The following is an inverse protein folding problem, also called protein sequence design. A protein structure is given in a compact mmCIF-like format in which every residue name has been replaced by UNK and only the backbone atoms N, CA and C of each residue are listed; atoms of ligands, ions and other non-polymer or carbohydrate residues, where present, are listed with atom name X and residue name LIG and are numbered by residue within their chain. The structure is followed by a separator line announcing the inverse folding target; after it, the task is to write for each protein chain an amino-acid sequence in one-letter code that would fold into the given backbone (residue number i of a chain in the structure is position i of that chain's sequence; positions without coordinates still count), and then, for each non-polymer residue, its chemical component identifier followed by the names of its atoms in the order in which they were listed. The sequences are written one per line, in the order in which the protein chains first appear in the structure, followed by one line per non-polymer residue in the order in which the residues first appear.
data_IF_396621776852
#
_entry.id   IF_396621776852
#
_cell.length_a   1.000
_cell.length_b   1.000
_cell.length_c   1.000
_cell.angle_alpha   90.00
_cell.angle_beta   90.00
_cell.angle_gamma   90.00
#
_symmetry.space_group_name_H-M   'P 1'
#
loop_
_entity.id
_entity.type
_entity.pdbx_description
1 polymer ?
#
# COMPACT_ATOMS: atom_id res chain seq x y z
N UNK A 1 27.44 34.77 -40.90
CA UNK A 1 29.02 34.24 -40.70
C UNK A 1 28.99 32.64 -40.80
N UNK A 2 29.37 32.03 -42.23
CA UNK A 2 29.37 30.63 -42.39
C UNK A 2 30.57 30.44 -41.63
N UNK A 3 30.49 29.46 -40.84
CA UNK A 3 32.07 28.65 -40.54
C UNK A 3 32.17 27.71 -41.26
N UNK A 4 33.46 28.09 -42.16
CA UNK A 4 33.74 27.05 -43.28
C UNK A 4 34.67 25.91 -42.40
N UNK A 5 33.36 25.04 -41.41
CA UNK A 5 34.14 23.54 -40.98
C UNK A 5 34.55 22.77 -42.09
N UNK A 6 35.75 22.76 -42.38
CA UNK A 6 35.94 20.85 -42.69
C UNK A 6 35.01 19.95 -42.47
N UNK A 7 34.46 19.37 -43.86
CA UNK A 7 33.88 18.28 -43.76
C UNK A 7 34.23 17.27 -43.15
N UNK A 8 35.85 16.77 -43.03
CA UNK A 8 36.17 16.06 -41.91
C UNK A 8 36.03 16.47 -40.44
N UNK A 9 36.13 17.84 -40.02
CA UNK A 9 35.95 18.51 -38.53
C UNK A 9 34.85 18.19 -38.24
N UNK A 10 33.27 17.91 -38.79
CA UNK A 10 32.31 17.87 -38.58
C UNK A 10 31.81 16.44 -38.27
N UNK A 11 32.38 15.35 -39.65
CA UNK A 11 32.40 14.11 -39.01
C UNK A 11 33.24 13.79 -37.50
N UNK A 12 34.23 14.16 -37.29
CA UNK A 12 35.07 14.15 -35.99
C UNK A 12 34.44 14.78 -34.66
N UNK A 13 34.11 15.87 -35.06
CA UNK A 13 32.94 16.52 -33.99
C UNK A 13 31.59 15.33 -33.36
N UNK A 14 31.08 14.96 -35.00
CA UNK A 14 29.93 13.84 -34.38
C UNK A 14 30.38 12.70 -33.54
N UNK A 15 31.55 12.24 -33.84
CA UNK A 15 32.12 10.99 -33.73
C UNK A 15 32.26 11.19 -31.84
N UNK A 16 32.70 12.26 -31.97
CA UNK A 16 33.40 12.80 -30.44
C UNK A 16 32.14 13.05 -29.51
N UNK A 17 30.84 13.61 -29.92
CA UNK A 17 29.41 13.84 -29.28
C UNK A 17 28.95 12.47 -29.10
N UNK A 18 28.83 11.42 -29.70
CA UNK A 18 28.65 10.38 -29.82
C UNK A 18 29.09 9.00 -28.72
N UNK A 19 30.74 9.62 -28.87
CA UNK A 19 31.91 8.55 -27.98
C UNK A 19 31.11 9.66 -26.29
N UNK A 20 31.42 11.14 -26.53
CA UNK A 20 31.05 11.75 -24.62
C UNK A 20 29.71 10.99 -24.09
N UNK A 21 28.48 11.01 -25.08
CA UNK A 21 27.13 10.48 -25.15
C UNK A 21 27.56 8.94 -24.24
N UNK A 22 28.12 8.10 -24.95
CA UNK A 22 28.24 6.58 -24.55
C UNK A 22 29.14 6.84 -23.21
N UNK A 23 29.64 7.49 -22.79
CA UNK A 23 31.20 7.32 -22.03
C UNK A 23 29.78 7.82 -20.81
N UNK A 24 29.59 8.97 -20.56
CA UNK A 24 28.06 9.01 -19.74
C UNK A 24 26.94 8.04 -19.18
N UNK A 25 26.34 7.60 -20.19
CA UNK A 25 25.31 6.22 -20.16
C UNK A 25 26.14 5.03 -19.72
N UNK A 26 27.37 4.69 -19.84
CA UNK A 26 28.12 3.60 -20.11
C UNK A 26 28.46 4.20 -17.90
N UNK A 27 29.04 5.00 -17.67
CA UNK A 27 29.09 5.56 -16.43
C UNK A 27 27.95 5.35 -15.36
N UNK A 28 27.09 5.75 -15.87
CA UNK A 28 26.09 5.97 -14.82
C UNK A 28 25.41 4.34 -14.59
N UNK A 29 25.07 3.53 -15.56
CA UNK A 29 24.92 2.01 -15.80
C UNK A 29 25.95 1.34 -15.13
N UNK A 30 27.42 1.40 -14.29
CA UNK A 30 28.02 1.03 -14.14
C UNK A 30 28.39 1.65 -12.47
N UNK A 31 28.11 2.58 -11.87
CA UNK A 31 27.51 3.53 -11.04
C UNK A 31 26.60 2.47 -10.36
N UNK A 32 25.14 2.68 -11.20
CA UNK A 32 23.35 2.30 -10.20
C UNK A 32 23.85 1.13 -10.37
N UNK A 33 25.11 0.03 -10.83
CA UNK A 33 25.24 -1.65 -10.59
C UNK A 33 25.93 -1.11 -9.18
N UNK A 34 26.63 -1.17 -8.90
CA UNK A 34 27.54 -1.07 -8.06
C UNK A 34 27.15 -0.30 -6.33
N UNK A 35 26.37 0.71 -7.00
CA UNK A 35 26.28 1.83 -5.62
C UNK A 35 24.91 2.51 -5.48
N UNK A 36 23.91 2.24 -6.62
CA UNK A 36 22.96 2.73 -6.07
C UNK A 36 21.66 2.01 -6.95
N UNK A 37 21.46 0.89 -6.38
CA UNK A 37 19.94 -0.17 -7.17
C UNK A 37 18.88 0.51 -6.77
N UNK A 38 18.52 1.86 -7.44
CA UNK A 38 17.32 2.84 -7.44
C UNK A 38 15.75 1.73 -7.75
N UNK A 39 16.42 0.34 -7.92
CA UNK A 39 14.85 -0.37 -7.91
C UNK A 39 14.99 -1.35 -7.01
N UNK A 40 13.67 -1.22 -6.15
CA UNK A 40 13.60 -2.36 -5.46
C UNK A 40 13.42 -3.56 -5.91
N UNK A 41 14.14 -4.68 -5.39
CA UNK A 41 14.27 -6.04 -6.14
C UNK A 41 13.22 -6.86 -5.35
N UNK A 42 11.92 -6.49 -4.97
CA UNK A 42 11.13 -7.51 -4.81
C UNK A 42 10.40 -8.63 -5.26
N UNK A 43 11.19 -10.22 -5.08
CA UNK A 43 10.64 -10.25 -3.59
C UNK A 43 12.10 -10.28 -2.77
N UNK A 44 13.16 -10.46 -3.03
CA UNK A 44 14.72 -10.96 -2.78
C UNK A 44 14.26 -10.09 -1.48
N UNK A 45 14.31 -8.68 -1.59
CA UNK A 45 14.69 -7.58 -0.77
C UNK A 45 13.35 -7.65 0.50
N UNK A 46 12.45 -8.68 0.26
CA UNK A 46 10.85 -8.39 1.11
C UNK A 46 11.52 -8.46 2.86
N UNK A 47 12.61 -8.97 3.19
CA UNK A 47 12.69 -8.93 4.61
C UNK A 47 14.34 -8.39 5.01
N UNK A 48 14.56 -7.55 4.10
CA UNK A 48 15.56 -6.77 4.60
C UNK A 48 15.94 -5.33 4.36
N UNK A 49 15.05 -4.62 2.69
CA UNK A 49 14.98 -3.63 2.11
C UNK A 49 13.59 -2.83 1.96
N UNK A 50 12.92 -3.79 1.55
CA UNK A 50 11.66 -3.51 1.27
C UNK A 50 10.85 -2.54 1.84
N UNK A 51 10.83 -1.39 1.60
CA UNK A 51 10.42 -0.14 1.55
C UNK A 51 8.46 -0.28 1.27
N UNK A 52 7.96 -0.22 2.61
CA UNK A 52 6.24 0.31 2.16
C UNK A 52 5.85 1.42 3.43
N UNK A 53 5.22 2.28 2.58
CA UNK A 53 5.23 3.72 3.62
C UNK A 53 3.90 3.61 4.70
N UNK A 54 3.78 4.08 5.44
CA UNK A 54 2.93 4.19 6.44
C UNK A 54 2.14 4.37 6.29
N UNK A 55 1.33 5.19 4.92
CA UNK A 55 0.22 5.63 4.41
C UNK A 55 -0.60 4.64 3.29
N UNK A 56 0.48 3.64 3.52
CA UNK A 56 0.19 2.38 2.26
C UNK A 56 -1.25 1.68 2.67
N UNK A 57 -2.46 1.37 2.26
CA UNK A 57 -3.60 1.25 2.00
C UNK A 57 -3.70 -0.11 1.62
N UNK A 58 -3.36 -1.46 2.14
CA UNK A 58 -3.24 -2.59 1.60
C UNK A 58 -4.45 -3.42 1.64
N UNK A 59 -5.20 -3.56 2.95
CA UNK A 59 -6.02 -4.43 3.46
C UNK A 59 -6.77 -3.69 4.03
N UNK A 60 -8.33 -3.93 4.25
CA UNK A 60 -8.90 -3.27 6.05
C UNK A 60 -9.58 -4.49 6.50
N UNK A 61 -8.85 -4.41 7.59
CA UNK A 61 -9.07 -5.29 9.02
C UNK A 61 -10.03 -4.24 9.38
N UNK A 62 -10.54 -5.34 11.05
CA UNK A 62 -11.44 -4.76 12.22
C UNK A 62 -10.48 -4.45 12.99
N UNK A 63 -10.17 -3.23 14.29
CA UNK A 63 -9.18 -3.31 15.16
C UNK A 63 -9.73 -3.80 16.06
N UNK A 64 -9.68 -5.05 16.99
CA UNK A 64 -10.20 -5.69 18.11
C UNK A 64 -9.64 -4.39 19.42
N UNK A 65 -10.70 -4.41 20.53
CA UNK A 65 -9.84 -4.16 21.71
C UNK A 65 -8.81 -5.08 22.58
N UNK A 66 -8.31 -4.86 24.02
CA UNK A 66 -7.69 -5.81 24.24
C UNK A 66 -8.16 -6.69 24.78
N UNK A 67 -9.70 -7.65 24.89
CA UNK A 67 -10.09 -8.71 25.26
C UNK A 67 -10.72 -9.44 23.60
N UNK A 68 -10.07 -8.73 22.77
CA UNK A 68 -10.37 -9.79 21.58
C UNK A 68 -12.05 -8.91 21.01
N UNK A 69 -12.82 -8.36 21.60
CA UNK A 69 -13.99 -7.72 20.79
C UNK A 69 -14.02 -6.87 19.84
N UNK A 70 -14.58 -6.99 18.82
CA UNK A 70 -14.67 -5.70 17.58
C UNK A 70 -14.95 -4.85 18.29
N UNK A 71 -14.73 -3.24 17.80
CA UNK A 71 -15.45 -2.52 17.78
C UNK A 71 -16.31 -1.74 17.06
N UNK A 72 -16.67 -2.52 16.37
CA UNK A 72 -17.79 -2.02 15.75
C UNK A 72 -19.15 -2.52 16.55
N UNK A 73 -19.96 -1.09 15.70
CA UNK A 73 -21.44 -1.71 16.72
C UNK A 73 -22.17 -1.72 15.52
N UNK A 74 -22.20 -2.15 13.99
CA UNK A 74 -22.86 -2.63 13.00
C UNK A 74 -23.71 -1.44 12.85
N UNK A 75 -23.62 -0.01 12.80
CA UNK A 75 -23.93 0.89 12.27
C UNK A 75 -24.03 1.28 10.91
N UNK A 76 -23.33 0.92 9.67
CA UNK A 76 -23.57 0.76 8.52
C UNK A 76 -22.99 2.52 7.86
N UNK A 77 -22.27 2.68 8.49
CA UNK A 77 -21.78 4.39 7.85
C UNK A 77 -20.94 3.92 6.91
N UNK A 78 -20.14 3.24 6.76
CA UNK A 78 -18.73 2.84 6.41
C UNK A 78 -19.55 1.90 4.98
N UNK A 79 -20.30 1.40 5.14
CA UNK A 79 -21.42 0.77 3.72
C UNK A 79 -21.45 1.64 3.29
N UNK A 80 -22.68 2.78 3.92
CA UNK A 80 -22.87 4.34 2.87
C UNK A 80 -22.12 5.05 2.25
N UNK A 81 -20.63 5.51 3.02
CA UNK A 81 -19.57 6.06 2.65
C UNK A 81 -18.80 5.40 1.50
N UNK A 82 -19.34 4.21 0.85
CA UNK A 82 -18.35 3.71 0.05
C UNK A 82 -18.99 4.00 -1.55
N UNK A 83 -18.30 4.67 -2.17
CA UNK A 83 -18.98 4.55 -3.59
C UNK A 83 -18.84 3.70 -4.30
N UNK A 84 -18.39 2.53 -4.40
CA UNK A 84 -18.53 1.08 -5.13
C UNK A 84 -19.30 0.05 -4.54
N UNK A 85 -19.50 0.32 -3.35
CA UNK A 85 -20.45 -0.68 -2.60
C UNK A 85 -20.02 -1.87 -2.36
N UNK A 86 -18.52 -1.72 -1.85
CA UNK A 86 -17.54 -2.80 -2.16
C UNK A 86 -17.61 -3.42 -0.23
N UNK A 87 -18.72 -3.07 0.42
CA UNK A 87 -18.82 -2.98 1.98
C UNK A 87 -20.59 -3.41 1.93
N UNK A 88 -20.52 -4.87 2.50
CA UNK A 88 -21.82 -5.26 2.87
C UNK A 88 -22.25 -5.37 3.96
N UNK A 89 -23.01 -4.70 5.23
CA UNK A 89 -22.95 -5.28 6.86
C UNK A 89 -24.80 -5.63 6.73
N UNK A 90 -24.52 -7.02 7.18
CA UNK A 90 -25.68 -7.70 7.90
C UNK A 90 -25.52 -7.66 9.20
N UNK A 91 -27.04 -6.96 9.83
CA UNK A 91 -26.68 -6.64 11.42
C UNK A 91 -28.53 -7.58 11.78
N UNK A 92 -28.76 -7.92 12.83
CA UNK A 92 -29.77 -8.05 13.99
C UNK A 92 -29.80 -7.23 14.97
N UNK A 93 -31.29 -7.30 15.72
CA UNK A 93 -31.22 -6.38 16.70
C UNK A 93 -31.45 -7.39 18.01
N UNK A 94 -30.67 -7.45 18.69
CA UNK A 94 -30.39 -8.37 20.04
C UNK A 94 -30.91 -7.47 21.27
N UNK A 95 -31.89 -8.29 22.20
CA UNK A 95 -31.74 -7.24 23.66
C UNK A 95 -31.00 -8.43 24.89
N UNK A 96 -30.35 -7.11 25.38
CA UNK A 96 -29.34 -7.26 26.52
C UNK A 96 -29.86 -7.67 27.57
N UNK A 97 -29.94 -8.99 27.79
CA UNK A 97 -30.74 -9.47 29.55
C UNK A 97 -30.40 -8.91 30.53
N UNK A 98 -29.39 -7.87 30.08
CA UNK A 98 -29.31 -7.45 32.07
C UNK A 98 -30.41 -5.58 31.96
N UNK A 99 -30.21 -5.37 30.46
CA UNK A 99 -31.04 -4.03 30.53
C UNK A 99 -31.74 -3.73 29.86
N UNK A 100 -32.28 -4.54 28.94
CA UNK A 100 -33.10 -4.80 28.65
C UNK A 100 -33.76 -3.35 26.87
N UNK A 101 -32.35 -3.47 26.56
CA UNK A 101 -32.00 -2.14 25.53
C UNK A 101 -31.76 -3.04 24.42
N UNK A 102 -32.37 -2.47 23.28
CA UNK A 102 -32.25 -3.38 21.58
C UNK A 102 -30.75 -2.43 21.75
N UNK A 103 -29.73 -3.76 21.28
CA UNK A 103 -28.86 -3.24 20.98
C UNK A 103 -28.43 -4.09 19.39
N UNK A 104 -27.77 -3.11 18.32
CA UNK A 104 -27.57 -3.82 16.69
C UNK A 104 -26.11 -4.59 17.59
N UNK A 105 -26.29 -6.28 16.54
CA UNK A 105 -25.01 -7.56 16.49
C UNK A 105 -24.79 -7.29 15.17
N UNK A 106 -23.51 -7.09 14.93
CA UNK A 106 -22.74 -7.58 13.52
C UNK A 106 -23.10 -9.10 13.54
N UNK A 107 -23.51 -9.52 11.97
CA UNK A 107 -23.83 -10.73 11.77
C UNK A 107 -22.46 -11.22 10.62
N UNK A 108 -22.95 -10.20 9.79
CA UNK A 108 -21.64 -10.65 8.55
C UNK A 108 -20.69 -9.44 8.52
N UNK A 109 -19.60 -9.16 8.03
CA UNK A 109 -19.08 -8.10 7.32
C UNK A 109 -18.35 -8.54 6.14
N UNK A 110 -18.89 -8.36 4.98
CA UNK A 110 -19.03 -8.72 3.70
C UNK A 110 -17.96 -7.71 3.09
N UNK A 111 -16.45 -7.78 2.60
CA UNK A 111 -15.94 -6.73 1.72
C UNK A 111 -14.93 -7.29 0.91
N UNK A 112 -15.45 -6.32 -0.30
CA UNK A 112 -14.96 -7.13 -1.80
C UNK A 112 -13.94 -6.26 -1.95
N UNK A 113 -12.68 -7.05 -1.58
CA UNK A 113 -11.42 -6.40 -1.71
C UNK A 113 -11.03 -5.94 -3.23
N UNK A 114 -11.57 -6.96 -4.07
CA UNK A 114 -11.18 -6.98 -5.48
C UNK A 114 -11.92 -5.68 -6.29
N UNK A 115 -12.92 -4.93 -6.12
CA UNK A 115 -13.39 -3.71 -6.26
C UNK A 115 -13.28 -2.72 -5.51
N UNK A 116 -12.13 -2.43 -4.69
CA UNK A 116 -12.03 -1.50 -3.72
C UNK A 116 -10.97 -0.94 -4.20
N UNK A 117 -11.48 0.53 -4.23
CA UNK A 117 -10.26 1.46 -4.48
C UNK A 117 -9.25 2.18 -3.70
N UNK A 118 -8.98 1.84 -2.46
CA UNK A 118 -8.57 2.00 -1.65
C UNK A 118 -8.86 3.36 -0.54
N UNK A 119 -9.68 4.07 -0.98
CA UNK A 119 -10.08 5.89 -0.71
C UNK A 119 -10.29 5.63 0.57
N UNK A 120 -10.25 5.02 1.83
CA UNK A 120 -10.45 5.94 2.83
C UNK A 120 -11.48 6.03 3.70
N UNK A 121 -12.68 6.53 2.95
CA UNK A 121 -13.92 6.67 2.78
C UNK A 121 -14.70 6.47 4.23
N UNK A 122 -14.35 5.10 3.97
CA UNK A 122 -14.96 4.15 5.11
C UNK A 122 -14.19 3.95 6.82
N UNK A 123 -12.77 4.19 7.00
CA UNK A 123 -12.50 4.74 7.55
C UNK A 123 -13.20 6.02 8.33
N UNK A 124 -12.63 6.87 7.45
CA UNK A 124 -13.02 8.43 7.94
C UNK A 124 -14.64 8.49 8.23
N UNK A 125 -15.63 7.85 7.42
CA UNK A 125 -16.84 7.63 8.42
C UNK A 125 -17.10 6.83 9.51
N UNK A 126 -15.90 5.85 9.90
CA UNK A 126 -16.57 5.23 11.11
C UNK A 126 -16.07 5.77 12.53
N UNK A 127 -17.38 6.29 13.30
CA UNK A 127 -17.17 7.25 14.48
C UNK A 127 -16.59 5.87 15.73
N UNK A 128 -16.58 5.02 15.37
CA UNK A 128 -15.95 4.10 16.34
C UNK A 128 -14.48 4.03 16.12
N UNK A 129 -13.96 4.16 15.10
CA UNK A 129 -12.38 3.80 14.56
C UNK A 129 -12.30 1.88 14.70
N UNK A 130 -13.41 1.68 14.47
CA UNK A 130 -13.58 0.37 14.34
C UNK A 130 -12.52 -0.53 13.39
N UNK A 131 -12.22 0.39 12.46
CA UNK A 131 -11.70 -0.48 10.86
C UNK A 131 -10.36 0.49 10.57
N UNK A 132 -9.37 -0.04 10.13
CA UNK A 132 -8.22 0.89 9.25
C UNK A 132 -7.47 -0.48 8.52
N UNK A 133 -7.10 0.66 7.73
CA UNK A 133 -6.05 -0.38 6.66
C UNK A 133 -4.23 -0.53 7.03
N UNK A 134 -4.33 -1.81 6.70
CA UNK A 134 -2.87 -2.28 6.90
C UNK A 134 -2.32 -2.45 5.79
N UNK A 135 -0.66 -2.28 6.31
CA UNK A 135 0.19 -2.59 5.05
C UNK A 135 0.89 -3.69 4.47
N UNK A 136 -0.56 -4.21 4.07
CA UNK A 136 -0.41 -5.61 3.71
C UNK A 136 -0.77 -5.57 2.58
N UNK A 137 -0.02 -5.76 1.13
CA UNK A 137 -0.69 -5.58 0.24
C UNK A 137 -0.17 -7.17 -1.08
N UNK A 138 0.15 -7.93 -0.50
CA UNK A 138 0.37 -9.47 -0.92
C UNK A 138 -1.30 -9.93 -0.89
N UNK A 139 -1.87 -9.74 -1.86
CA UNK A 139 -3.13 -10.19 -1.86
C UNK A 139 -3.60 -10.74 -3.04
N UNK A 140 -2.61 -11.34 -3.91
CA UNK A 140 -2.67 -11.92 -4.94
C UNK A 140 -3.36 -13.03 -4.73
N UNK A 141 -4.28 -13.93 -5.75
CA UNK A 141 -5.01 -15.01 -5.50
C UNK A 141 -5.47 -15.52 -7.11
N UNK A 142 -5.66 -16.78 -6.93
CA UNK A 142 -6.30 -17.50 -8.10
C UNK A 142 -7.27 -17.35 -8.47
N UNK A 143 -8.26 -17.64 -7.70
CA UNK A 143 -10.15 -16.74 -7.62
C UNK A 143 -10.35 -15.36 -7.48
N UNK A 144 -11.12 -14.88 -7.74
CA UNK A 144 -11.46 -13.97 -7.71
C UNK A 144 -12.80 -13.48 -6.08
N UNK A 145 -13.21 -14.65 -6.12
CA UNK A 145 -14.24 -15.05 -4.74
C UNK A 145 -13.44 -15.16 -3.35
N UNK A 146 -12.26 -15.25 -3.53
CA UNK A 146 -10.70 -15.42 -2.31
C UNK A 146 -10.70 -14.00 -1.74
N UNK A 147 -11.14 -12.89 -2.56
CA UNK A 147 -10.93 -11.30 -2.47
C UNK A 147 -12.15 -10.63 -1.60
N UNK A 148 -13.07 -11.70 -1.22
CA UNK A 148 -14.08 -11.26 -0.85
C UNK A 148 -14.24 -11.95 0.65
N UNK A 149 -13.94 -10.76 1.63
CA UNK A 149 -13.11 -11.44 2.79
C UNK A 149 -14.61 -10.54 3.42
N UNK A 150 -14.88 -12.05 4.62
CA UNK A 150 -15.63 -11.71 5.90
C UNK A 150 -15.02 -11.39 7.30
N UNK A 151 -14.77 -9.73 7.33
CA UNK A 151 -13.92 -9.64 8.66
C UNK A 151 -14.40 -9.93 9.85
N UNK A 152 -15.46 -10.33 10.18
CA UNK A 152 -16.23 -10.52 11.43
C UNK A 152 -15.52 -12.57 11.68
N UNK A 153 -15.54 -12.83 10.61
CA UNK A 153 -14.94 -13.77 10.46
C UNK A 153 -13.74 -14.57 10.77
N UNK A 154 -12.70 -13.77 10.23
CA UNK A 154 -11.54 -13.71 9.40
C UNK A 154 -11.21 -12.92 10.71
N UNK A 155 -10.21 -13.39 11.61
CA UNK A 155 -9.13 -12.93 12.22
C UNK A 155 -7.65 -12.75 11.60
N UNK A 156 -7.37 -11.43 11.61
CA UNK A 156 -6.26 -11.14 10.59
C UNK A 156 -5.05 -11.06 11.62
N UNK A 157 -4.44 -12.18 11.43
CA UNK A 157 -3.09 -12.49 12.35
C UNK A 157 -2.32 -11.48 12.12
N UNK A 158 -2.05 -10.17 11.51
CA UNK A 158 -0.66 -9.32 10.95
C UNK A 158 -0.26 -9.99 9.32
N UNK A 159 0.12 -9.54 8.70
CA UNK A 159 0.19 -9.70 7.29
C UNK A 159 1.58 -10.75 7.25
N UNK A 160 1.72 -11.02 6.19
CA UNK A 160 2.66 -11.96 5.98
C UNK A 160 4.21 -11.05 5.71
N UNK A 161 4.27 -10.11 5.90
CA UNK A 161 5.58 -9.00 6.02
C UNK A 161 5.99 -8.75 7.38
N UNK A 162 7.06 -9.32 7.92
CA UNK A 162 7.63 -8.83 9.13
C UNK A 162 7.59 -7.14 9.17
N UNK A 163 7.45 -6.71 10.79
CA UNK A 163 7.40 -5.36 11.22
C UNK A 163 8.42 -4.70 10.89
N UNK A 164 9.43 -5.09 10.14
CA UNK A 164 10.64 -4.89 9.40
C UNK A 164 10.48 -3.20 8.75
N UNK A 165 8.76 -3.24 7.94
CA UNK A 165 8.58 -2.45 6.93
C UNK A 165 8.14 -1.43 7.93
N UNK A 166 7.76 -1.55 9.22
CA UNK A 166 7.21 -0.36 9.75
C UNK A 166 8.42 1.11 10.33
N UNK A 167 9.54 0.11 10.80
CA UNK A 167 10.81 0.87 11.63
C UNK A 167 11.32 1.36 9.70
N UNK A 168 11.12 0.74 8.62
CA UNK A 168 11.94 0.64 7.50
C UNK A 168 11.37 1.67 6.52
N UNK A 169 10.11 2.52 6.83
CA UNK A 169 9.35 3.19 6.37
C UNK A 169 10.58 4.56 6.35
N UNK A 170 10.68 4.83 7.67
CA UNK A 170 11.24 6.22 8.33
C UNK A 170 12.61 6.00 7.79
N UNK A 171 13.40 5.56 7.34
CA UNK A 171 14.80 5.14 7.18
C UNK A 171 15.33 5.16 5.73
N UNK A 172 13.80 4.64 4.95
CA UNK A 172 13.87 5.08 3.31
C UNK A 172 13.90 6.94 3.50
N UNK A 173 12.78 7.22 3.62
CA UNK A 173 12.62 8.67 3.61
C UNK A 173 13.95 9.45 3.87
N UNK A 174 14.54 9.18 4.67
CA UNK A 174 15.43 10.00 5.26
C UNK A 174 16.86 9.53 4.45
N UNK A 175 17.25 8.56 3.85
CA UNK A 175 17.76 8.16 2.57
C UNK A 175 17.42 8.36 1.41
N UNK A 176 16.09 8.52 0.53
CA UNK A 176 16.09 9.58 -0.12
C UNK A 176 16.22 11.40 -0.33
N UNK A 177 15.62 11.59 1.05
CA UNK A 177 16.02 13.04 1.21
C UNK A 177 17.82 13.52 1.63
N UNK A 178 18.92 12.74 1.79
CA UNK A 178 19.96 13.16 2.04
C UNK A 178 20.57 13.10 0.81
N UNK A 179 20.45 13.33 -0.43
CA UNK A 179 20.91 14.22 -1.62
C UNK A 179 20.28 15.32 -1.47
N UNK A 180 21.12 15.75 -0.16
CA UNK A 180 21.17 17.58 -0.22
C UNK A 180 22.20 17.82 -0.92
N UNK A 181 22.13 18.84 -1.77
CA UNK A 181 23.10 19.95 -2.61
C UNK A 181 24.01 20.28 -2.09
#
# INVERSE_FOLDING_TARGET
MEDNKSYFGEIGHGIKTLATGMKVTLGEYFKDYWTNKCTEQYPENRKTTLHVSKRHRGRLVFKRNEDGAYKCTACTLCEKACPNGTIKITAHMQEDPETGKKKKVLDDYQYDLGDCMFCQLCTNACNFDAIEFTNDFENATFSRDSLVLHLDKEVYQGGSLPNILEGGADWQVGKFNTKKK
#
